data_IF_817193935196
#
_entry.id   IF_817193935196
#
_cell.length_a   1.000
_cell.length_b   1.000
_cell.length_c   1.000
_cell.angle_alpha   90.00
_cell.angle_beta   90.00
_cell.angle_gamma   90.00
#
_symmetry.space_group_name_H-M   'P 1'
#
loop_
_entity.id
_entity.type
_entity.pdbx_description
1 polymer ?
#
# COMPACT_ATOMS: atom_id res chain seq x y z
N UNK A 1 -42.26 11.84 -27.01
CA UNK A 1 -41.77 12.82 -25.81
C UNK A 1 -41.13 12.41 -24.57
N UNK A 2 -39.93 11.60 -24.63
CA UNK A 2 -40.20 10.54 -23.18
C UNK A 2 -38.64 10.70 -23.46
N UNK A 3 -37.18 11.16 -22.79
CA UNK A 3 -36.21 11.67 -22.78
C UNK A 3 -35.66 10.10 -21.91
N UNK A 4 -35.58 8.90 -22.83
CA UNK A 4 -34.57 7.84 -21.70
C UNK A 4 -33.26 8.39 -20.75
N UNK A 5 -33.85 7.91 -19.41
CA UNK A 5 -32.70 8.09 -18.65
C UNK A 5 -31.38 7.47 -18.63
N UNK A 6 -30.52 8.08 -19.17
CA UNK A 6 -28.88 7.19 -19.11
C UNK A 6 -28.52 7.94 -18.22
N UNK A 7 -27.85 7.01 -17.33
CA UNK A 7 -27.06 7.08 -15.82
C UNK A 7 -25.69 7.68 -16.66
N UNK A 8 -25.51 8.88 -16.55
CA UNK A 8 -24.12 9.49 -16.30
C UNK A 8 -23.36 8.84 -15.36
N UNK A 9 -23.04 7.74 -15.39
CA UNK A 9 -21.87 6.85 -14.86
C UNK A 9 -20.61 7.98 -15.17
N UNK A 10 -20.30 9.53 -14.38
CA UNK A 10 -19.32 9.83 -14.64
C UNK A 10 -17.94 8.89 -14.17
N UNK A 11 -17.14 8.88 -15.42
CA UNK A 11 -15.96 8.46 -15.56
C UNK A 11 -15.32 8.75 -14.41
N UNK A 12 -14.22 8.01 -14.06
CA UNK A 12 -13.25 8.95 -12.68
C UNK A 12 -12.42 9.90 -13.09
N UNK A 13 -13.07 10.70 -13.97
CA UNK A 13 -12.39 11.88 -14.01
C UNK A 13 -12.68 13.09 -12.52
N UNK A 14 -11.41 13.17 -11.85
CA UNK A 14 -11.24 14.30 -10.67
C UNK A 14 -10.84 13.17 -9.42
N UNK A 15 -10.36 12.24 -9.57
CA UNK A 15 -9.73 12.02 -7.82
C UNK A 15 -8.65 12.47 -8.03
N UNK A 16 -8.10 13.58 -7.29
CA UNK A 16 -6.78 13.99 -7.21
C UNK A 16 -5.94 12.49 -6.65
N UNK A 17 -4.85 12.56 -7.54
CA UNK A 17 -3.78 11.57 -7.01
C UNK A 17 -3.30 12.06 -5.22
N UNK A 18 -3.09 10.62 -4.96
CA UNK A 18 -3.29 10.00 -3.41
C UNK A 18 -2.35 11.26 -2.80
N UNK A 19 -2.36 11.97 -2.06
CA UNK A 19 -1.09 12.25 -1.21
C UNK A 19 -0.66 11.25 -0.51
N UNK A 20 -1.00 10.32 0.04
CA UNK A 20 -0.62 9.18 0.86
C UNK A 20 -1.29 7.87 0.68
N UNK A 21 -0.45 6.92 0.66
CA UNK A 21 -1.37 5.16 0.34
C UNK A 21 -1.25 5.00 1.22
N UNK A 22 -1.57 3.88 2.26
CA UNK A 22 -1.65 3.07 2.76
C UNK A 22 -2.31 1.32 2.67
N UNK A 23 -0.91 0.46 2.89
CA UNK A 23 -1.29 -0.53 2.51
C UNK A 23 -1.00 -1.50 4.10
N UNK A 24 -1.87 -2.50 4.21
CA UNK A 24 -1.65 -3.43 5.45
C UNK A 24 -2.19 -4.78 4.95
N UNK A 25 -1.23 -5.49 5.29
CA UNK A 25 -1.21 -7.25 5.49
C UNK A 25 -1.38 -7.76 4.22
N UNK A 26 -0.63 -6.79 3.20
CA UNK A 26 -0.75 -7.68 1.47
C UNK A 26 0.27 -8.09 1.19
N UNK A 27 1.19 -8.47 1.81
CA UNK A 27 2.51 -9.30 1.40
C UNK A 27 2.24 -11.10 2.10
N UNK A 28 1.02 -11.56 1.83
CA UNK A 28 0.76 -12.81 2.18
C UNK A 28 1.02 -13.91 1.69
N UNK A 29 1.53 -13.36 0.27
CA UNK A 29 1.97 -14.47 -1.07
C UNK A 29 2.37 -13.97 -2.02
N UNK A 30 3.12 -14.27 -2.79
CA UNK A 30 4.50 -13.75 -3.69
C UNK A 30 3.93 -13.07 -4.74
N UNK A 31 2.84 -13.57 -5.10
CA UNK A 31 1.96 -12.57 -6.44
C UNK A 31 1.33 -11.51 -6.40
N UNK A 32 0.65 -11.87 -5.40
CA UNK A 32 0.09 -10.16 -4.52
C UNK A 32 1.05 -9.82 -4.49
N UNK A 33 2.00 -9.80 -3.28
CA UNK A 33 3.48 -8.86 -3.24
C UNK A 33 4.04 -8.16 -4.24
N UNK A 34 4.10 -8.97 -5.52
CA UNK A 34 5.11 -8.20 -6.43
C UNK A 34 3.93 -7.41 -7.41
N UNK A 35 2.49 -7.87 -7.44
CA UNK A 35 1.54 -6.89 -8.20
C UNK A 35 1.26 -5.44 -7.04
N UNK A 36 0.84 -5.60 -5.86
CA UNK A 36 0.99 -4.61 -4.64
C UNK A 36 2.16 -3.70 -4.91
N UNK A 37 3.73 -4.24 -4.20
CA UNK A 37 4.68 -3.56 -4.62
C UNK A 37 5.06 -2.78 -6.15
N UNK A 38 4.89 -3.28 -7.46
CA UNK A 38 4.20 -2.53 -8.65
C UNK A 38 3.65 -1.51 -8.61
N UNK A 39 2.34 -1.74 -7.69
CA UNK A 39 1.21 -0.86 -8.12
C UNK A 39 1.78 0.95 -6.48
N UNK A 40 2.13 -0.11 -5.51
CA UNK A 40 2.67 1.06 -4.55
C UNK A 40 4.24 1.92 -5.16
N UNK A 41 4.68 1.46 -5.94
CA UNK A 41 6.31 2.27 -6.82
C UNK A 41 5.36 2.91 -7.17
N UNK A 42 4.56 2.67 -8.19
CA UNK A 42 3.93 3.80 -9.20
C UNK A 42 3.34 5.28 -8.26
N UNK A 43 2.48 5.08 -7.15
CA UNK A 43 2.03 5.99 -6.65
C UNK A 43 2.90 6.45 -6.05
N UNK A 44 4.27 5.86 -5.37
CA UNK A 44 5.33 6.75 -5.02
C UNK A 44 6.00 7.44 -6.07
N UNK A 45 6.11 7.12 -7.12
CA UNK A 45 6.69 8.58 -8.59
C UNK A 45 5.92 9.76 -8.75
N UNK A 46 4.62 9.03 -8.74
CA UNK A 46 3.49 10.08 -8.54
C UNK A 46 3.59 11.44 -7.52
N UNK A 47 4.71 11.22 -6.42
CA UNK A 47 5.32 12.14 -5.16
C UNK A 47 3.91 11.78 -3.70
N UNK A 48 3.17 10.26 -4.19
CA UNK A 48 2.83 9.53 -2.74
C UNK A 48 3.41 9.37 -1.43
N UNK A 49 3.06 9.81 -0.14
CA UNK A 49 4.06 9.13 0.71
C UNK A 49 3.09 7.15 0.92
N UNK A 50 3.84 6.21 0.81
CA UNK A 50 3.57 5.07 0.83
C UNK A 50 3.80 4.65 2.58
N UNK A 51 2.48 4.03 3.11
CA UNK A 51 2.89 3.22 4.71
C UNK A 51 2.38 1.68 4.16
N UNK A 52 3.16 1.43 4.82
CA UNK A 52 2.89 -0.27 4.95
C UNK A 52 2.97 -0.65 6.67
N UNK A 53 2.09 -1.79 6.96
CA UNK A 53 1.62 -1.75 7.93
C UNK A 53 1.45 -3.46 7.85
N UNK A 54 2.72 -4.31 8.38
CA UNK A 54 2.86 -5.75 8.34
C UNK A 54 3.51 -6.59 9.42
N UNK A 55 3.41 -7.62 10.05
CA UNK A 55 3.77 -8.54 10.92
C UNK A 55 5.14 -9.08 10.59
N UNK A 56 5.92 -8.67 9.39
CA UNK A 56 7.03 -8.79 9.09
C UNK A 56 6.95 -10.44 8.08
N UNK A 57 6.09 -10.30 7.47
CA UNK A 57 5.25 -11.60 6.67
C UNK A 57 6.68 -12.07 5.43
N UNK A 58 6.81 -13.24 4.93
CA UNK A 58 8.11 -13.62 4.26
C UNK A 58 8.26 -12.71 3.20
N UNK A 59 7.29 -12.16 2.18
CA UNK A 59 6.99 -11.66 1.02
C UNK A 59 7.09 -10.49 1.24
N UNK A 60 7.69 -9.60 2.40
CA UNK A 60 7.61 -8.17 2.65
C UNK A 60 9.58 -8.00 2.41
N UNK A 61 8.78 -6.86 1.05
CA UNK A 61 10.95 -6.22 0.88
C UNK A 61 11.55 -5.57 1.48
N UNK A 62 11.62 -5.64 2.75
CA UNK A 62 12.63 -5.15 3.91
C UNK A 62 13.95 -4.43 3.06
N UNK A 63 14.35 -4.86 1.87
CA UNK A 63 15.23 -3.67 1.59
C UNK A 63 14.96 -3.09 0.87
N UNK A 64 13.37 -2.43 0.46
CA UNK A 64 13.07 -1.54 -0.57
C UNK A 64 12.67 -0.50 1.01
N UNK A 65 11.87 -1.42 1.97
CA UNK A 65 11.54 -0.64 3.41
C UNK A 65 12.20 0.34 4.11
N UNK A 66 11.82 1.26 4.93
CA UNK A 66 12.58 1.70 6.20
C UNK A 66 11.22 1.70 7.09
N UNK A 67 11.66 0.58 8.31
CA UNK A 67 10.84 0.87 9.37
C UNK A 67 10.93 2.28 10.07
N UNK A 68 9.69 2.56 10.09
CA UNK A 68 9.18 4.12 10.85
C UNK A 68 8.78 3.79 12.60
N UNK A 69 8.22 2.72 12.78
CA UNK A 69 7.37 2.26 13.85
C UNK A 69 7.09 0.74 13.96
N UNK A 70 7.42 -0.03 15.33
CA UNK A 70 7.06 -1.41 15.75
C UNK A 70 5.66 -1.27 16.90
N UNK A 71 4.94 -2.28 16.39
CA UNK A 71 3.87 -2.40 17.63
C UNK A 71 3.62 -3.78 18.45
N UNK A 72 3.47 -4.04 19.00
CA UNK A 72 3.00 -5.30 19.44
C UNK A 72 1.61 -5.40 19.02
N UNK A 73 0.87 -6.49 18.40
CA UNK A 73 -0.71 -6.33 17.83
C UNK A 73 -0.82 -7.76 18.70
N UNK A 74 -2.35 -8.28 18.61
CA UNK A 74 -2.90 -9.39 18.79
C UNK A 74 -3.32 -9.52 17.55
N UNK A 75 -2.03 -11.12 17.36
CA UNK A 75 -2.23 -11.53 16.02
C UNK A 75 -3.66 -12.75 16.65
N UNK A 76 -4.83 -12.19 15.23
CA UNK A 76 -6.33 -13.34 15.03
C UNK A 76 -6.11 -14.20 14.75
N UNK A 77 -5.14 -14.33 13.77
CA UNK A 77 -4.72 -15.81 13.48
C UNK A 77 -3.89 -16.95 14.23
N UNK A 78 -3.59 -16.20 15.19
CA UNK A 78 -2.24 -17.10 16.36
C UNK A 78 -2.74 -17.84 17.54
N UNK A 79 -4.55 -16.93 17.56
CA UNK A 79 -5.54 -17.13 18.70
C UNK A 79 -5.04 -16.32 19.82
N UNK A 80 -4.65 -15.00 19.14
CA UNK A 80 -4.70 -13.96 20.20
C UNK A 80 -2.96 -13.52 20.66
N UNK A 81 -1.79 -14.48 20.51
CA UNK A 81 -0.53 -14.30 20.48
C UNK A 81 -0.21 -12.42 19.85
N UNK A 82 0.68 -12.31 21.13
CA UNK A 82 1.05 -10.79 20.57
C UNK A 82 1.86 -11.12 19.19
N UNK A 83 2.26 -10.85 18.02
CA UNK A 83 3.07 -10.47 17.21
C UNK A 83 3.72 -9.11 16.80
N UNK A 84 4.85 -8.86 16.66
CA UNK A 84 5.33 -8.06 16.59
C UNK A 84 5.25 -7.09 14.94
N UNK A 85 4.03 -6.52 15.23
CA UNK A 85 4.17 -5.44 13.39
C UNK A 85 4.80 -4.24 13.55
N UNK A 86 5.22 -3.94 12.41
CA UNK A 86 5.96 -2.59 11.76
C UNK A 86 4.81 -2.05 10.94
N UNK A 87 5.58 -0.43 10.96
CA UNK A 87 4.89 0.69 9.86
C UNK A 87 6.10 0.85 9.44
N UNK A 88 5.76 0.92 8.01
CA UNK A 88 7.21 0.95 6.57
C UNK A 88 6.89 1.65 6.02
N UNK A 89 7.69 2.94 5.42
CA UNK A 89 7.67 3.57 4.93
C UNK A 89 8.60 3.24 3.25
N UNK A 90 7.97 3.08 2.24
CA UNK A 90 8.48 2.82 1.06
C UNK A 90 9.90 3.86 0.87
N UNK A 91 11.14 3.14 0.34
CA UNK A 91 11.86 4.09 0.16
C UNK A 91 11.61 5.04 -1.44
N UNK A 92 11.72 5.98 -1.27
CA UNK A 92 12.03 6.49 -2.71
C UNK A 92 13.31 6.22 -3.33
N UNK A 93 13.05 6.46 -4.78
CA UNK A 93 14.26 6.02 -5.65
C UNK A 93 14.71 7.06 -5.62
N UNK A 94 16.36 7.79 -5.37
CA UNK A 94 16.42 8.60 -5.40
C UNK A 94 16.74 9.06 -6.80
N UNK A 95 15.80 9.72 -7.22
CA UNK A 95 15.99 10.47 -8.57
C UNK A 95 16.99 11.68 -8.59
N UNK A 96 18.63 11.03 -8.98
CA UNK A 96 19.18 11.63 -8.89
C UNK A 96 19.42 12.45 -10.31
N UNK A 97 19.33 13.67 -10.06
CA UNK A 97 19.15 14.41 -11.42
C UNK A 97 20.25 14.41 -12.49
N UNK A 98 20.45 14.20 -13.71
CA UNK A 98 21.03 13.92 -14.65
C UNK A 98 20.80 15.41 -15.53
#
# INVERSE_FOLDING_TARGET
MGARGDAQYSSHAANPEPAVVLAGDVFYDPKTAERTLATLNAFAETGADILIGDPFRDHLPLHELAVIARYDVADFASGGKAVTAGVFRLRRASTACS
#
